data_IF_702592165212
#
_entry.id   IF_702592165212
#
_cell.length_a   1.000
_cell.length_b   1.000
_cell.length_c   1.000
_cell.angle_alpha   90.00
_cell.angle_beta   90.00
_cell.angle_gamma   90.00
#
_symmetry.space_group_name_H-M   'P 1'
#
loop_
_entity.id
_entity.type
_entity.pdbx_description
1 polymer ?
#
# COMPACT_ATOMS: atom_id res chain seq x y z
N UNK A 1 -17.75 -2.56 2.96
CA UNK A 1 -17.18 -3.98 2.15
C UNK A 1 -16.00 -3.46 1.78
N UNK A 2 -14.69 -3.93 2.43
CA UNK A 2 -12.98 -3.89 1.98
C UNK A 2 -13.05 -4.66 0.67
N UNK A 3 -12.37 -3.68 -0.20
CA UNK A 3 -11.89 -4.31 -1.76
C UNK A 3 -10.69 -5.06 -1.65
N UNK A 4 -10.75 -6.19 -1.93
CA UNK A 4 -9.25 -6.21 -1.91
C UNK A 4 -8.75 -5.90 -3.81
N UNK A 5 -7.77 -5.71 -4.22
CA UNK A 5 -7.22 -5.10 -5.41
C UNK A 5 -5.88 -5.50 -5.44
N UNK A 6 -5.08 -5.35 -6.75
CA UNK A 6 -3.81 -5.27 -7.10
C UNK A 6 -3.15 -3.73 -7.47
N UNK A 7 -2.12 -3.19 -6.75
CA UNK A 7 -2.19 -2.14 -6.86
C UNK A 7 -0.49 -1.70 -7.22
N UNK A 8 -0.20 -1.16 -8.03
CA UNK A 8 1.29 -0.49 -8.74
C UNK A 8 1.32 0.52 -7.43
N UNK A 9 3.14 0.20 -6.78
CA UNK A 9 3.50 0.72 -5.73
C UNK A 9 3.32 2.20 -6.15
N UNK A 10 3.26 3.02 -7.31
CA UNK A 10 2.94 4.11 -7.43
C UNK A 10 1.67 4.48 -7.15
N UNK A 11 0.62 4.18 -7.48
CA UNK A 11 -0.97 3.92 -7.20
C UNK A 11 -1.25 4.00 -5.66
N UNK A 12 -0.54 3.95 -5.22
CA UNK A 12 -0.96 3.37 -3.22
C UNK A 12 -1.56 5.29 -2.65
N UNK A 13 -1.55 5.06 -1.70
CA UNK A 13 -2.59 6.09 -1.30
C UNK A 13 -2.24 5.89 0.70
N UNK A 14 -1.84 6.79 1.30
CA UNK A 14 -2.37 6.75 2.47
C UNK A 14 -3.94 6.39 3.24
N UNK A 15 -3.39 5.56 3.77
CA UNK A 15 -4.73 4.81 4.28
C UNK A 15 -5.23 3.42 3.88
N UNK A 16 -4.30 3.03 2.77
CA UNK A 16 -4.10 1.84 2.14
C UNK A 16 -3.64 0.88 3.38
N UNK A 17 -4.34 0.03 2.97
CA UNK A 17 -4.12 -1.87 3.93
C UNK A 17 -3.38 -2.54 2.80
N UNK A 18 -2.09 -2.50 2.73
CA UNK A 18 -1.17 -3.43 2.27
C UNK A 18 -0.55 -5.03 2.94
N UNK A 19 -1.07 -6.07 1.97
CA UNK A 19 -0.11 -7.68 2.43
C UNK A 19 1.15 -7.15 1.94
N UNK A 20 2.01 -7.56 3.05
CA UNK A 20 3.65 -7.21 2.48
C UNK A 20 4.07 -8.78 3.32
N UNK A 21 3.06 -9.71 3.40
CA UNK A 21 3.43 -10.84 3.63
C UNK A 21 4.53 -12.00 2.20
N UNK A 22 5.92 -11.97 2.78
CA UNK A 22 6.72 -12.47 1.36
C UNK A 22 6.57 -11.63 0.32
N UNK A 23 6.59 -10.67 0.21
CA UNK A 23 6.94 -9.67 -0.48
C UNK A 23 8.08 -9.46 -0.72
N UNK A 24 8.75 -9.37 -2.06
CA UNK A 24 10.18 -9.62 -2.14
C UNK A 24 11.43 -8.13 -1.56
N UNK A 25 10.25 -6.85 -1.65
CA UNK A 25 11.31 -5.59 -1.37
C UNK A 25 11.04 -5.67 0.38
N UNK A 26 9.86 -6.40 1.19
CA UNK A 26 9.83 -5.72 2.14
C UNK A 26 9.76 -7.16 3.12
N UNK A 27 9.65 -8.20 2.70
CA UNK A 27 9.73 -9.48 3.11
C UNK A 27 10.47 -10.47 2.70
N UNK A 28 11.51 -10.65 2.37
CA UNK A 28 12.67 -11.31 1.54
C UNK A 28 12.75 -12.03 1.68
N UNK A 29 12.85 -12.21 3.24
CA UNK A 29 12.63 -14.04 3.64
C UNK A 29 11.97 -14.21 4.63
N UNK A 30 10.29 -14.01 3.88
CA UNK A 30 9.22 -14.67 4.15
C UNK A 30 9.05 -14.92 5.90
N UNK A 31 9.96 -14.21 6.81
CA UNK A 31 9.75 -14.54 7.95
C UNK A 31 9.91 -13.39 9.67
N UNK A 32 8.63 -12.07 9.00
CA UNK A 32 8.87 -11.21 9.22
C UNK A 32 7.48 -11.31 10.26
N UNK A 33 7.37 -11.40 12.08
CA UNK A 33 5.99 -12.41 12.13
C UNK A 33 5.14 -11.41 12.38
N UNK A 34 5.47 -9.94 12.00
CA UNK A 34 4.37 -9.53 11.46
C UNK A 34 2.92 -9.27 10.61
N UNK A 35 3.76 -9.80 9.28
CA UNK A 35 3.00 -9.93 7.86
C UNK A 35 2.33 -11.22 8.13
N UNK A 36 2.68 -12.43 8.74
CA UNK A 36 2.30 -13.72 8.77
C UNK A 36 0.02 -13.52 8.84
N UNK A 37 -0.33 -12.61 9.02
CA UNK A 37 -1.70 -12.06 9.57
C UNK A 37 -2.23 -10.65 9.33
N UNK A 38 -1.21 -9.88 9.24
CA UNK A 38 -1.75 -8.77 8.95
C UNK A 38 -1.64 -7.59 8.10
N UNK A 39 -2.54 -6.70 7.34
CA UNK A 39 -2.59 -6.07 6.48
C UNK A 39 -1.87 -4.43 7.17
N UNK A 40 -0.74 -3.69 6.46
CA UNK A 40 0.02 -2.87 7.00
C UNK A 40 -0.67 -1.52 6.50
N UNK A 41 -0.76 -0.16 7.47
CA UNK A 41 -1.29 0.70 7.00
C UNK A 41 -0.21 1.47 6.00
N UNK A 42 -0.70 1.84 5.27
CA UNK A 42 0.36 3.08 4.57
C UNK A 42 -0.05 4.40 5.20
N UNK A 43 1.37 5.16 5.39
CA UNK A 43 1.20 6.48 6.55
C UNK A 43 1.68 7.38 5.44
N UNK A 44 2.34 6.89 4.57
CA UNK A 44 3.61 7.62 3.59
C UNK A 44 3.78 7.12 2.44
N UNK A 45 3.55 8.10 1.54
CA UNK A 45 4.18 7.43 0.22
C UNK A 45 5.04 9.00 -0.43
N UNK A 46 6.20 8.67 -0.86
CA UNK A 46 7.02 9.60 -1.19
C UNK A 46 7.62 9.05 -2.65
N UNK A 47 7.38 9.63 -3.66
CA UNK A 47 8.62 9.65 -5.07
C UNK A 47 9.69 9.81 -5.07
N UNK A 48 10.48 9.14 -4.42
CA UNK A 48 12.15 9.48 -4.03
C UNK A 48 13.02 9.41 -5.99
N UNK A 49 12.45 8.70 -6.89
CA UNK A 49 12.89 8.94 -8.24
C UNK A 49 12.03 8.50 -9.54
N UNK A 50 12.79 8.23 -10.62
CA UNK A 50 11.58 7.71 -11.33
C UNK A 50 11.29 6.21 -11.40
N UNK A 51 12.44 5.98 -10.83
CA UNK A 51 12.39 3.90 -10.64
C UNK A 51 12.36 3.99 -9.17
N UNK A 52 11.71 4.53 -8.21
CA UNK A 52 11.44 4.36 -6.76
C UNK A 52 10.59 5.13 -6.44
N UNK A 53 9.27 4.30 -5.78
CA UNK A 53 8.79 5.17 -4.98
C UNK A 53 9.20 4.62 -3.47
N UNK A 54 8.85 5.34 -2.13
CA UNK A 54 9.23 5.19 -0.68
C UNK A 54 7.93 4.87 -0.44
N UNK A 55 7.57 4.14 0.13
CA UNK A 55 6.27 4.01 1.30
C UNK A 55 6.83 3.57 2.86
N UNK A 56 5.90 4.41 3.66
CA UNK A 56 5.85 3.97 4.96
C UNK A 56 5.00 3.47 5.21
N UNK A 57 5.18 2.76 6.36
CA UNK A 57 3.98 1.81 7.32
C UNK A 57 3.77 1.67 8.87
N UNK A 58 2.76 2.05 9.15
CA UNK A 58 2.19 2.22 10.62
C UNK A 58 3.07 1.39 11.48
N UNK A 59 4.06 2.10 12.43
CA UNK A 59 4.46 0.95 13.44
C UNK A 59 5.25 -0.35 12.52
N UNK A 60 6.09 0.35 11.13
CA UNK A 60 7.11 -0.70 10.43
C UNK A 60 8.01 0.69 9.86
N UNK A 61 9.18 0.17 9.26
CA UNK A 61 9.98 0.97 8.18
C UNK A 61 9.68 1.75 7.00
N UNK A 62 10.17 2.29 6.81
CA UNK A 62 10.13 3.04 5.38
C UNK A 62 10.74 1.75 4.26
N UNK A 63 10.07 1.35 3.14
CA UNK A 63 10.44 0.56 2.26
C UNK A 63 10.47 1.03 1.17
N UNK A 64 11.32 0.64 0.34
CA UNK A 64 11.73 1.64 -1.30
C UNK A 64 11.00 0.20 -2.56
N UNK A 65 10.09 0.68 -3.07
CA UNK A 65 9.72 -0.26 -4.40
C UNK A 65 9.99 0.26 -5.63
N UNK A 66 10.14 -0.48 -6.56
CA UNK A 66 9.79 -0.01 -8.08
C UNK A 66 8.38 0.33 -8.57
N UNK A 67 8.34 1.38 -9.43
CA UNK A 67 6.43 2.35 -9.62
C UNK A 67 5.42 0.92 -9.97
N UNK A 68 6.04 -0.07 -10.40
CA UNK A 68 5.61 -1.20 -11.39
C UNK A 68 5.33 -2.21 -10.42
N UNK A 69 5.91 -1.95 -9.35
CA UNK A 69 5.65 -3.36 -8.43
C UNK A 69 4.45 -3.35 -7.98
N UNK A 70 3.75 -4.95 -8.16
CA UNK A 70 2.31 -4.93 -7.53
C UNK A 70 1.96 -5.39 -6.19
N UNK A 71 1.36 -4.52 -5.61
CA UNK A 71 1.07 -4.98 -3.87
C UNK A 71 -0.38 -5.55 -4.06
N UNK A 72 -0.99 -6.34 -3.05
CA UNK A 72 -2.08 -6.65 -3.22
C UNK A 72 -3.13 -5.44 -1.36
N UNK A 73 -3.95 -5.01 -2.10
CA UNK A 73 -4.37 -3.95 -1.55
C UNK A 73 -5.67 -4.45 -0.96
N UNK A 74 -6.15 -3.68 0.34
CA UNK A 74 -7.25 -3.60 0.75
C UNK A 74 -7.72 -2.31 1.14
N UNK A 75 -8.63 -2.13 -0.07
CA UNK A 75 -9.44 -0.28 0.27
C UNK A 75 -10.76 -0.63 0.66
N UNK A 76 -11.00 0.00 1.57
CA UNK A 76 -12.29 0.98 1.78
C UNK A 76 -13.36 0.83 0.09
N UNK A 77 -14.55 0.13 0.32
CA UNK A 77 -15.29 0.58 -0.97
C UNK A 77 -15.62 2.15 -0.61
N UNK A 78 -15.10 2.52 -1.46
CA UNK A 78 -15.33 4.15 -1.74
C UNK A 78 -16.56 4.26 -1.57
N UNK A 79 -17.90 4.34 -1.15
CA UNK A 79 -18.71 5.23 -0.99
C UNK A 79 -19.12 6.13 -1.87
N UNK A 80 -18.71 5.80 -3.45
CA UNK A 80 -18.64 7.38 -4.23
C UNK A 80 -19.88 8.30 -3.67
N UNK A 81 -18.92 9.37 -2.96
CA UNK A 81 -19.62 10.66 -2.55
C UNK A 81 -19.85 11.36 -4.04
N UNK A 82 -20.72 11.42 -4.61
CA UNK A 82 -21.01 12.21 -5.08
C UNK A 82 -21.58 13.35 -4.75
N UNK A 83 -19.69 14.14 -4.72
CA UNK A 83 -20.26 15.86 -4.40
C UNK A 83 -20.60 16.30 -6.08
N UNK A 84 -22.12 16.45 -5.60
CA UNK A 84 -22.78 16.81 -7.28
C UNK A 84 -22.73 18.67 -6.93
N UNK A 85 -22.21 18.83 -7.72
CA UNK A 85 -21.60 20.85 -7.63
C UNK A 85 -22.38 21.26 -8.49
N UNK A 86 -24.05 21.52 -8.24
CA UNK A 86 -24.74 21.98 -8.98
C UNK A 86 -25.57 22.61 -8.29
N UNK A 87 -25.89 23.95 -8.18
CA UNK A 87 -27.03 24.95 -7.65
C UNK A 87 -28.11 24.49 -7.73
#
# INVERSE_FOLDING_TARGET
>A
MTNLVLVASSDLQVGDFVDLEGDLYADPRHNHPAFDCLYMEVVEVERESDACVAIGFEGFDIVGFPPDHVLKVLRPATSASSNDPTS
#
